data_IF_404361381964
#
_entry.id   IF_404361381964
#
_cell.length_a   1.000
_cell.length_b   1.000
_cell.length_c   1.000
_cell.angle_alpha   90.00
_cell.angle_beta   90.00
_cell.angle_gamma   90.00
#
_symmetry.space_group_name_H-M   'P 1'
#
loop_
_entity.id
_entity.type
_entity.pdbx_description
1 polymer ?
#
# COMPACT_ATOMS: atom_id res chain seq x y z
N UNK A 1 -3.28 0.10 -18.71
CA UNK A 1 -3.79 -0.18 -16.97
C UNK A 1 -4.85 -1.62 -16.87
N UNK A 2 -6.07 -1.45 -17.36
CA UNK A 2 -7.30 -2.56 -16.82
C UNK A 2 -6.74 -3.77 -16.96
N UNK A 3 -6.01 -4.14 -18.01
CA UNK A 3 -5.89 -5.72 -18.63
C UNK A 3 -4.15 -6.01 -17.26
N UNK A 4 -4.13 -5.29 -16.55
CA UNK A 4 -3.05 -5.35 -15.74
C UNK A 4 -3.87 -5.45 -14.10
N UNK A 5 -4.51 -4.39 -14.05
CA UNK A 5 -4.68 -4.03 -12.69
C UNK A 5 -5.60 -4.38 -12.25
N UNK A 6 -6.66 -4.90 -12.63
CA UNK A 6 -8.10 -5.93 -12.79
C UNK A 6 -7.34 -7.26 -12.39
N UNK A 7 -6.76 -8.46 -12.91
CA UNK A 7 -6.51 -9.24 -12.94
C UNK A 7 -5.72 -9.12 -11.28
N UNK A 8 -4.53 -8.50 -11.08
CA UNK A 8 -3.80 -8.34 -9.54
C UNK A 8 -4.61 -7.96 -8.47
N UNK A 9 -5.30 -6.81 -8.89
CA UNK A 9 -6.37 -6.91 -7.71
C UNK A 9 -7.26 -7.79 -7.44
N UNK A 10 -7.62 -8.53 -8.45
CA UNK A 10 -8.29 -10.04 -8.12
C UNK A 10 -7.89 -10.95 -7.40
N UNK A 11 -6.64 -11.35 -7.79
CA UNK A 11 -5.01 -11.94 -7.02
C UNK A 11 -5.12 -11.71 -5.60
N UNK A 12 -5.22 -10.30 -5.52
CA UNK A 12 -4.74 -9.66 -3.92
C UNK A 12 -6.11 -9.94 -3.06
N UNK A 13 -7.02 -9.60 -3.72
CA UNK A 13 -8.31 -9.60 -2.97
C UNK A 13 -8.54 -10.91 -2.36
N UNK A 14 -8.52 -12.03 -3.28
CA UNK A 14 -8.33 -13.50 -3.33
C UNK A 14 -7.69 -13.99 -1.99
N UNK A 15 -6.03 -13.37 -2.11
CA UNK A 15 -4.64 -13.82 -1.13
C UNK A 15 -5.91 -13.10 0.31
N UNK A 16 -6.28 -11.53 0.14
CA UNK A 16 -6.58 -11.07 1.72
C UNK A 16 -7.86 -12.24 2.17
N UNK A 17 -8.91 -12.19 1.18
CA UNK A 17 -10.25 -13.31 1.25
C UNK A 17 -9.56 -14.93 2.26
N UNK A 18 -8.50 -15.53 1.16
CA UNK A 18 -7.92 -16.78 1.76
C UNK A 18 -7.49 -16.92 2.93
N UNK A 19 -6.20 -15.84 3.37
CA UNK A 19 -6.20 -15.11 4.66
C UNK A 19 -6.91 -15.22 5.61
N UNK A 20 -8.22 -14.51 5.82
CA UNK A 20 -9.26 -14.52 6.59
C UNK A 20 -9.72 -15.88 6.54
N UNK A 21 -10.40 -16.44 5.65
CA UNK A 21 -10.52 -17.94 5.71
C UNK A 21 -9.49 -18.72 6.56
N UNK A 22 -8.40 -18.60 6.18
CA UNK A 22 -7.52 -19.56 6.68
C UNK A 22 -7.53 -19.72 8.12
N UNK A 23 -7.69 -18.24 8.81
CA UNK A 23 -7.22 -17.60 10.08
C UNK A 23 -8.88 -18.30 10.73
N UNK A 24 -9.84 -18.07 10.30
CA UNK A 24 -11.10 -18.84 10.77
C UNK A 24 -11.29 -20.16 10.76
N UNK A 25 -10.79 -21.18 10.17
CA UNK A 25 -10.81 -22.43 10.03
C UNK A 25 -9.95 -23.08 10.54
N UNK A 26 -8.49 -21.99 10.99
CA UNK A 26 -7.84 -22.72 11.98
C UNK A 26 -6.82 -23.34 11.18
N UNK A 27 -6.37 -23.25 10.28
CA UNK A 27 -5.52 -23.14 8.96
C UNK A 27 -4.05 -23.64 9.24
N UNK A 28 -3.01 -24.76 8.68
CA UNK A 28 -1.57 -24.60 9.07
C UNK A 28 -0.77 -23.09 8.71
N UNK A 29 -0.15 -22.68 9.64
CA UNK A 29 0.75 -21.87 9.61
C UNK A 29 1.16 -21.19 8.21
N UNK A 30 1.78 -22.42 7.36
CA UNK A 30 2.09 -22.13 6.06
C UNK A 30 1.24 -21.43 5.12
N UNK A 31 0.02 -21.81 5.18
CA UNK A 31 -0.88 -21.31 4.56
C UNK A 31 -1.47 -19.60 4.23
N UNK A 32 -1.20 -19.67 5.72
CA UNK A 32 -1.30 -18.07 6.29
C UNK A 32 -0.35 -17.44 5.13
N UNK A 33 0.79 -17.80 4.86
CA UNK A 33 2.36 -16.78 4.39
C UNK A 33 1.87 -16.96 2.83
N UNK A 34 1.32 -17.92 2.48
CA UNK A 34 0.82 -18.27 1.28
C UNK A 34 0.14 -17.52 0.89
N UNK A 35 -0.92 -17.37 1.48
CA UNK A 35 -1.96 -16.55 1.50
C UNK A 35 -1.78 -15.44 1.45
N UNK A 36 -1.17 -14.53 2.14
CA UNK A 36 -0.45 -13.09 2.84
C UNK A 36 0.39 -12.98 1.17
N UNK A 37 1.39 -13.75 0.58
CA UNK A 37 2.10 -13.56 -0.51
C UNK A 37 1.16 -13.39 -1.49
N UNK A 38 0.05 -13.77 -1.87
CA UNK A 38 -0.95 -13.65 -2.98
C UNK A 38 -1.26 -12.32 -3.08
N UNK A 39 -1.36 -11.08 -1.41
CA UNK A 39 -1.85 -9.95 -1.83
C UNK A 39 -0.53 -8.93 -2.25
N UNK A 40 0.85 -9.88 -2.27
CA UNK A 40 2.16 -8.68 -2.67
C UNK A 40 1.53 -8.55 -4.56
N UNK A 41 0.34 -8.35 -4.96
CA UNK A 41 -0.07 -8.17 -6.42
C UNK A 41 -0.95 -7.32 -6.35
N UNK A 42 -1.27 -6.68 -5.16
CA UNK A 42 -2.26 -5.30 -5.07
C UNK A 42 -1.33 -4.33 -6.29
N UNK A 43 -1.95 -3.84 -7.09
CA UNK A 43 -1.85 -2.87 -8.31
C UNK A 43 -1.33 -1.01 -7.71
N UNK A 44 -0.48 -1.00 -7.84
CA UNK A 44 0.29 0.64 -7.73
C UNK A 44 -1.05 1.47 -8.27
N UNK A 45 -1.54 2.10 -7.33
CA UNK A 45 -2.33 3.25 -7.96
C UNK A 45 -2.16 4.37 -8.77
N UNK A 46 -1.38 5.05 -7.44
CA UNK A 46 -0.60 6.19 -7.69
C UNK A 46 0.34 6.08 -8.76
N UNK A 47 1.27 5.15 -8.88
CA UNK A 47 2.47 5.43 -10.54
C UNK A 47 1.64 5.14 -11.50
N UNK A 48 -0.08 4.32 -11.69
CA UNK A 48 -1.16 4.53 -12.39
C UNK A 48 -1.54 5.89 -13.11
N UNK A 49 -1.91 6.34 -11.54
CA UNK A 49 -2.60 8.05 -11.81
C UNK A 49 -1.62 9.00 -12.48
N UNK A 50 -0.23 8.58 -11.56
CA UNK A 50 0.51 9.50 -11.78
C UNK A 50 1.47 9.50 -13.88
N UNK A 51 0.81 8.50 -14.42
CA UNK A 51 1.06 7.86 -15.87
C UNK A 51 0.08 8.40 -16.45
N UNK A 52 -1.14 9.23 -15.96
CA UNK A 52 -2.79 9.36 -16.45
C UNK A 52 -2.63 10.90 -16.51
N UNK A 53 -1.61 11.63 -15.35
CA UNK A 53 -1.52 13.01 -15.21
C UNK A 53 -0.31 13.37 -16.60
N UNK A 54 0.82 12.60 -16.36
CA UNK A 54 1.50 12.87 -17.53
C UNK A 54 0.93 12.98 -18.99
N UNK A 55 -0.06 11.88 -19.37
CA UNK A 55 -0.29 11.84 -20.73
C UNK A 55 -1.81 13.15 -20.71
N UNK A 56 -1.74 13.56 -19.87
CA UNK A 56 -3.01 14.32 -20.04
C UNK A 56 -2.73 15.80 -19.62
N UNK A 57 -1.66 16.45 -19.18
CA UNK A 57 -1.26 17.47 -19.29
C UNK A 57 0.16 17.77 -20.23
N UNK A 58 0.32 16.82 -20.72
CA UNK A 58 1.55 17.08 -21.60
C UNK A 58 2.87 17.75 -20.87
N UNK A 59 4.09 18.44 -21.90
CA UNK A 59 4.86 18.85 -21.44
C UNK A 59 4.86 20.02 -20.42
N UNK A 60 3.92 19.92 -19.40
CA UNK A 60 3.86 21.37 -18.97
C UNK A 60 4.04 21.02 -17.37
N UNK A 61 5.31 21.26 -16.66
CA UNK A 61 6.22 20.99 -15.78
C UNK A 61 5.30 21.31 -14.73
N UNK A 62 5.17 22.61 -14.56
CA UNK A 62 4.57 23.12 -13.56
C UNK A 62 3.52 22.62 -12.83
N UNK A 63 2.16 22.19 -13.86
CA UNK A 63 0.83 22.18 -13.79
C UNK A 63 1.33 19.88 -13.54
N UNK A 64 2.71 19.36 -14.02
CA UNK A 64 2.82 17.97 -13.55
C UNK A 64 3.43 17.86 -11.96
N UNK A 65 3.53 18.90 -11.96
CA UNK A 65 4.44 18.81 -10.09
C UNK A 65 3.43 19.18 -9.80
N UNK A 66 2.04 19.89 -9.70
CA UNK A 66 1.21 20.28 -8.92
C UNK A 66 -0.09 18.96 -8.64
N UNK A 67 -0.12 18.33 -10.20
CA UNK A 67 -0.61 16.36 -9.90
C UNK A 67 0.18 16.28 -9.39
N UNK A 68 1.87 16.01 -9.52
CA UNK A 68 2.13 14.67 -8.40
C UNK A 68 2.39 15.26 -6.89
N UNK A 69 2.25 16.41 -6.37
CA UNK A 69 1.89 16.88 -5.06
C UNK A 69 0.31 16.33 -4.93
N UNK A 70 -0.62 17.03 -5.53
CA UNK A 70 -1.82 16.11 -5.39
C UNK A 70 -1.87 14.71 -5.02
N UNK A 71 -1.33 14.08 -5.54
CA UNK A 71 -1.39 12.58 -5.66
C UNK A 71 -0.64 11.89 -4.32
N UNK A 72 0.78 13.07 -4.22
CA UNK A 72 1.39 12.26 -3.29
C UNK A 72 0.48 12.99 -1.57
N UNK A 73 -0.08 14.21 -1.72
CA UNK A 73 -0.76 14.57 -0.63
C UNK A 73 -2.05 13.28 -0.39
N UNK A 74 -2.81 12.48 -1.33
CA UNK A 74 -3.97 11.97 -1.30
C UNK A 74 -3.24 10.83 -0.28
N UNK A 75 -1.73 10.01 -0.93
CA UNK A 75 -1.25 8.55 -0.33
C UNK A 75 -1.54 8.91 0.87
N UNK A 76 -0.51 10.19 1.19
CA UNK A 76 -0.22 10.81 3.04
C UNK A 76 -1.71 10.83 3.70
N UNK A 77 -2.55 11.11 3.17
CA UNK A 77 -3.50 11.14 3.93
C UNK A 77 -4.37 9.49 4.38
N UNK A 78 -4.10 8.87 3.13
CA UNK A 78 -4.35 7.20 3.16
C UNK A 78 -3.44 6.64 3.81
N UNK A 79 -2.20 7.01 4.03
CA UNK A 79 -1.24 6.48 4.98
C UNK A 79 -1.43 6.64 6.41
N UNK A 80 -1.97 7.98 6.81
CA UNK A 80 -2.58 8.16 7.74
C UNK A 80 -4.12 7.90 8.43
N UNK A 81 -4.53 7.72 7.73
CA UNK A 81 -6.30 7.20 8.12
C UNK A 81 -6.32 5.80 8.05
N UNK A 82 -5.98 5.31 7.10
CA UNK A 82 -5.67 4.07 6.77
C UNK A 82 -5.79 2.77 7.98
N UNK A 83 -4.88 2.67 8.83
CA UNK A 83 -4.66 2.22 10.39
C UNK A 83 -5.74 2.91 11.03
N UNK A 84 -5.79 3.98 11.57
CA UNK A 84 -6.85 4.78 12.38
C UNK A 84 -8.17 3.45 11.96
N UNK A 85 -8.85 3.64 10.65
CA UNK A 85 -10.08 3.46 10.23
C UNK A 85 -10.05 1.76 10.58
N UNK A 86 -9.03 1.27 10.12
CA UNK A 86 -8.79 0.08 10.14
C UNK A 86 -8.69 -0.67 11.69
N UNK A 87 -7.94 -0.27 12.63
CA UNK A 87 -8.07 0.02 13.96
C UNK A 87 -9.55 -0.41 15.00
N UNK A 88 -10.26 0.91 14.45
CA UNK A 88 -11.71 1.14 14.68
C UNK A 88 -12.59 -0.27 14.34
N UNK A 89 -12.37 -0.24 12.78
CA UNK A 89 -13.26 -1.43 12.46
C UNK A 89 -12.90 -2.83 12.96
N UNK A 90 -11.69 -3.09 13.55
CA UNK A 90 -11.25 -4.27 13.81
C UNK A 90 -12.13 -4.79 15.41
N UNK A 91 -11.88 -3.33 16.48
CA UNK A 91 -12.06 -3.34 17.64
C UNK A 91 -13.45 -3.11 17.65
N UNK A 92 -14.40 -2.57 16.88
CA UNK A 92 -15.67 -1.93 16.67
C UNK A 92 -17.03 -2.90 16.66
N UNK A 93 -16.46 -3.43 14.96
CA UNK A 93 -17.07 -4.60 14.65
C UNK A 93 -17.02 -6.39 14.61
N UNK A 94 -15.69 -6.34 14.28
CA UNK A 94 -15.27 -7.74 14.37
C UNK A 94 -13.81 -7.37 13.76
N UNK A 95 -13.09 -9.01 14.25
CA UNK A 95 -11.07 -8.71 13.98
C UNK A 95 -11.23 -8.69 12.24
N UNK A 96 -11.92 -9.01 11.72
CA UNK A 96 -11.32 -9.09 10.02
C UNK A 96 -12.27 -8.02 9.48
N UNK A 97 -12.44 -7.38 9.95
CA UNK A 97 -13.78 -6.14 9.31
C UNK A 97 -12.61 -4.95 8.65
N UNK A 98 -11.64 -4.48 9.55
CA UNK A 98 -10.45 -3.96 8.60
C UNK A 98 -10.21 -4.54 7.51
N UNK A 99 -9.69 -5.91 7.47
CA UNK A 99 -9.54 -6.28 6.32
C UNK A 99 -10.43 -6.29 5.05
N UNK A 100 -11.58 -6.56 5.09
CA UNK A 100 -12.53 -6.84 4.36
C UNK A 100 -12.87 -5.47 3.78
N UNK A 101 -12.97 -4.58 4.91
CA UNK A 101 -12.78 -3.02 4.06
C UNK A 101 -12.09 -2.54 3.30
N UNK A 102 -10.74 -2.86 3.92
CA UNK A 102 -9.61 -2.89 2.42
C UNK A 102 -9.63 -3.29 1.35
N UNK A 103 -10.09 -5.00 1.29
CA UNK A 103 -10.49 -5.43 0.53
C UNK A 103 -11.59 -4.74 -1.25
N UNK A 104 -12.52 -4.11 -0.20
CA UNK A 104 -14.41 -3.78 -0.54
C UNK A 104 -13.36 -2.71 -1.60
N UNK A 105 -12.65 -1.68 -0.58
CA UNK A 105 -11.77 -0.07 -0.98
C UNK A 105 -11.10 -0.60 -2.20
N UNK A 106 -10.26 -1.78 -2.09
CA UNK A 106 -9.13 -1.94 -3.83
C UNK A 106 -10.24 -2.40 -4.21
N UNK A 107 -11.18 -2.92 -4.49
CA UNK A 107 -11.23 -3.45 -5.68
C UNK A 107 -12.67 -2.47 -5.77
N UNK A 108 -13.52 -2.00 -5.15
CA UNK A 108 -14.13 -0.81 -5.68
C UNK A 108 -13.14 0.34 -6.48
N UNK A 109 -11.93 0.65 -5.93
CA UNK A 109 -10.98 1.78 -6.20
C UNK A 109 -10.64 1.28 -7.67
N UNK A 110 -10.38 0.14 -7.58
CA UNK A 110 -9.16 -0.34 -8.82
C UNK A 110 -10.49 -0.49 -9.73
N UNK A 111 -11.79 -1.07 -9.79
CA UNK A 111 -12.62 -0.97 -10.67
C UNK A 111 -12.95 0.20 -11.16
N UNK A 112 -13.51 1.07 -10.58
CA UNK A 112 -13.42 2.57 -10.47
C UNK A 112 -12.26 3.47 -11.61
N UNK A 113 -11.36 3.17 -11.08
CA UNK A 113 -10.36 4.26 -11.79
C UNK A 113 -10.24 3.65 -13.06
N UNK A 114 -10.06 2.18 -13.18
CA UNK A 114 -10.26 1.26 -14.43
C UNK A 114 -10.91 1.71 -15.46
N UNK A 115 -12.17 1.95 -14.81
CA UNK A 115 -13.60 2.28 -15.47
C UNK A 115 -13.63 3.77 -16.17
N UNK A 116 -12.36 4.52 -15.85
CA UNK A 116 -11.81 5.94 -16.83
C UNK A 116 -11.47 5.73 -17.85
N UNK A 117 -12.02 5.46 -18.98
CA UNK A 117 -11.25 5.09 -20.09
C UNK A 117 -10.92 6.26 -21.01
N UNK A 118 -11.19 7.51 -20.91
CA UNK A 118 -10.90 8.69 -21.62
C UNK A 118 -9.18 8.95 -21.30
N UNK A 119 -8.98 8.63 -20.02
CA UNK A 119 -7.73 8.97 -19.49
C UNK A 119 -6.42 8.04 -19.87
N UNK A 120 -7.18 7.71 -20.00
CA UNK A 120 -6.13 5.43 -19.87
C UNK A 120 -4.96 6.20 -20.91
N UNK A 121 -3.80 6.08 -20.41
CA UNK A 121 -2.66 6.67 -21.54
C UNK A 121 -2.52 5.35 -22.87
N UNK A 122 -2.10 5.80 -23.64
CA UNK A 122 -1.97 4.72 -25.29
C UNK A 122 -1.00 3.85 -24.49
N UNK A 123 -0.54 2.62 -25.03
CA UNK A 123 -0.03 1.87 -24.36
C UNK A 123 1.49 2.18 -25.72
N UNK A 124 2.54 2.40 -24.66
CA UNK A 124 3.80 2.68 -25.93
C UNK A 124 3.82 1.33 -26.77
N UNK A 125 4.94 1.55 -28.21
CA UNK A 125 5.17 0.10 -28.85
C UNK A 125 6.90 -0.40 -27.74
N UNK A 126 6.92 -1.12 -27.41
CA UNK A 126 7.56 -2.25 -26.87
C UNK A 126 8.94 -1.50 -27.67
N UNK A 127 9.49 -0.51 -26.82
CA UNK A 127 10.78 -0.43 -27.39
C UNK A 127 11.88 -1.78 -27.91
N UNK A 128 12.06 -2.50 -29.03
CA UNK A 128 12.87 -3.47 -29.03
C UNK A 128 14.78 -3.47 -28.44
N UNK A 129 14.42 -2.05 -28.25
CA UNK A 129 16.20 -1.66 -27.43
C UNK A 129 15.81 -2.08 -25.73
N UNK A 130 15.38 -1.63 -25.60
CA UNK A 130 14.83 -1.61 -24.04
C UNK A 130 14.82 -3.10 -23.32
N UNK A 131 15.80 -2.86 -21.95
CA UNK A 131 15.91 -4.74 -21.08
C UNK A 131 14.55 -5.01 -21.03
N UNK A 132 14.22 -6.12 -21.71
CA UNK A 132 13.08 -7.15 -21.84
C UNK A 132 12.52 -7.62 -20.45
N UNK A 133 13.32 -7.26 -19.19
CA UNK A 133 12.92 -7.78 -17.76
C UNK A 133 13.50 -6.46 -16.75
N UNK A 134 12.67 -5.74 -16.44
CA UNK A 134 13.17 -4.90 -15.36
C UNK A 134 13.50 -5.32 -14.69
N UNK A 135 13.12 -6.28 -13.68
CA UNK A 135 14.38 -7.04 -12.76
C UNK A 135 16.19 -7.23 -13.30
N UNK A 136 15.91 -6.70 -14.33
CA UNK A 136 17.62 -7.42 -14.45
C UNK A 136 18.37 -5.76 -14.60
N UNK A 137 18.03 -4.61 -14.73
CA UNK A 137 18.18 -3.37 -14.44
C UNK A 137 19.64 -3.53 -13.57
N UNK A 138 20.89 -2.97 -13.46
CA UNK A 138 21.62 -2.26 -12.93
C UNK A 138 21.03 -1.66 -11.72
N UNK A 139 20.63 -1.74 -10.43
CA UNK A 139 20.29 -1.18 -9.22
C UNK A 139 18.84 -1.63 -9.07
N UNK A 140 18.35 -2.41 -9.79
CA UNK A 140 16.58 -2.84 -8.90
C UNK A 140 17.28 -3.98 -7.91
N UNK A 141 18.42 -4.70 -7.77
CA UNK A 141 18.25 -5.75 -6.86
C UNK A 141 18.77 -5.13 -6.03
N UNK A 142 19.92 -4.15 -5.51
CA UNK A 142 20.27 -3.30 -4.05
C UNK A 142 18.99 -2.68 -3.89
N UNK A 143 17.67 -2.03 -4.55
CA UNK A 143 16.93 -1.93 -4.48
C UNK A 143 15.71 -2.58 -3.85
N UNK A 144 15.36 -3.71 -4.09
CA UNK A 144 14.81 -4.99 -3.71
C UNK A 144 15.62 -5.35 -2.29
N UNK A 145 16.42 -5.67 -1.73
CA UNK A 145 17.24 -5.79 -0.89
C UNK A 145 17.03 -4.73 0.35
N UNK A 146 17.25 -3.14 0.28
CA UNK A 146 16.81 -2.01 1.04
C UNK A 146 15.25 -2.57 1.21
N UNK A 147 14.28 -2.61 0.62
CA UNK A 147 13.22 -2.72 0.63
C UNK A 147 12.79 -3.93 1.55
N UNK A 148 13.17 -5.03 1.11
CA UNK A 148 13.19 -5.79 2.02
C UNK A 148 13.47 -5.96 3.31
N UNK A 149 14.86 -5.45 3.48
CA UNK A 149 15.64 -5.26 5.22
C UNK A 149 14.91 -4.03 5.72
N UNK A 150 14.39 -2.81 5.18
CA UNK A 150 13.06 -1.91 5.63
C UNK A 150 11.99 -3.03 6.42
N UNK A 151 11.61 -3.56 5.27
CA UNK A 151 10.31 -4.61 5.61
C UNK A 151 10.03 -5.69 6.36
N UNK A 152 11.71 -6.38 6.81
CA UNK A 152 11.85 -7.09 7.56
C UNK A 152 12.28 -6.16 9.27
N UNK A 153 12.41 -5.08 8.78
CA UNK A 153 12.92 -3.92 10.43
C UNK A 153 11.81 -4.16 11.25
N UNK A 154 10.66 -3.28 10.22
CA UNK A 154 8.97 -2.76 10.47
C UNK A 154 8.13 -3.82 10.94
N UNK A 155 8.51 -5.13 9.96
CA UNK A 155 7.63 -6.11 10.31
C UNK A 155 7.65 -6.98 12.14
N UNK A 156 9.80 -7.14 12.10
CA UNK A 156 10.17 -8.00 13.41
C UNK A 156 9.71 -6.55 14.35
N UNK A 157 9.52 -5.56 14.20
CA UNK A 157 9.58 -3.94 15.49
C UNK A 157 8.07 -4.67 16.05
N UNK A 158 7.16 -4.69 15.04
CA UNK A 158 5.42 -4.91 15.75
C UNK A 158 5.20 -5.89 15.94
N UNK A 159 5.91 -7.20 15.75
CA UNK A 159 5.43 -8.89 16.49
C UNK A 159 6.40 -8.74 17.28
N UNK A 160 7.68 -8.54 17.39
CA UNK A 160 8.38 -8.18 18.72
C UNK A 160 7.93 -7.54 20.00
N UNK A 161 7.23 -6.38 19.51
CA UNK A 161 6.84 -5.48 20.70
C UNK A 161 5.06 -5.97 21.50
N UNK A 162 4.58 -6.79 20.41
CA UNK A 162 3.35 -7.39 20.96
C UNK A 162 3.53 -8.90 21.79
N UNK A 163 4.05 -8.94 21.04
CA UNK A 163 4.75 -10.18 21.90
C UNK A 163 5.71 -10.04 23.25
N UNK A 164 6.24 -9.19 23.39
CA UNK A 164 7.04 -8.63 24.68
C UNK A 164 5.44 -8.19 25.44
N UNK A 165 4.76 -7.56 24.76
CA UNK A 165 3.78 -7.06 25.77
C UNK A 165 2.90 -8.19 26.35
N UNK A 166 2.49 -8.99 25.61
CA UNK A 166 1.75 -10.34 26.13
C UNK A 166 2.35 -10.67 27.17
N UNK A 167 4.20 -11.37 26.78
CA UNK A 167 5.03 -11.87 27.48
C UNK A 167 4.97 -11.27 29.19
N UNK A 168 4.94 -10.13 28.98
CA UNK A 168 4.62 -8.93 30.00
C UNK A 168 3.44 -9.01 31.32
N UNK A 169 2.36 -9.85 30.54
CA UNK A 169 1.25 -10.35 30.99
C UNK A 169 0.13 -8.41 30.84
N UNK A 170 0.63 -7.40 29.90
CA UNK A 170 0.14 -6.50 29.39
C UNK A 170 -0.10 -6.45 27.76
N UNK A 171 -0.78 -7.64 27.65
CA UNK A 171 -1.37 -7.60 26.28
C UNK A 171 -1.82 -6.64 25.44
N UNK A 172 -2.98 -5.80 26.77
CA UNK A 172 -4.02 -4.77 26.53
C UNK A 172 -2.55 -3.30 25.84
N UNK A 173 -1.28 -3.21 27.07
CA UNK A 173 -0.38 -2.29 26.09
C UNK A 173 0.23 -2.06 25.02
N UNK A 174 0.26 -3.60 24.15
CA UNK A 174 0.94 -4.11 23.03
C UNK A 174 -0.05 -3.22 22.02
N UNK A 175 -1.45 -3.36 21.93
CA UNK A 175 -2.21 -3.06 21.40
C UNK A 175 -1.85 -1.04 21.33
N UNK A 176 -1.71 -1.05 22.51
CA UNK A 176 -1.40 0.63 22.72
C UNK A 176 -0.83 1.00 22.08
N UNK A 177 0.68 0.36 22.26
CA UNK A 177 2.08 1.01 21.90
C UNK A 177 1.76 0.89 20.49
N UNK A 178 1.01 -0.02 19.51
CA UNK A 178 1.15 -0.08 18.21
C UNK A 178 0.21 1.44 18.12
N UNK A 179 -0.83 1.43 18.76
CA UNK A 179 -1.71 2.72 18.29
C UNK A 179 -1.17 3.76 18.49
N UNK A 180 -0.24 3.97 19.87
CA UNK A 180 0.78 5.25 20.02
C UNK A 180 1.58 5.62 18.82
N UNK A 181 2.05 4.38 18.64
CA UNK A 181 3.33 4.40 16.89
C UNK A 181 2.24 5.25 16.04
N UNK A 182 1.11 4.63 15.69
CA UNK A 182 0.55 4.93 14.30
C UNK A 182 0.24 6.43 14.46
N UNK A 183 -0.39 6.78 15.73
CA UNK A 183 -0.24 8.56 15.90
C UNK A 183 0.00 9.13 16.02
N UNK A 184 1.41 9.00 16.57
CA UNK A 184 3.11 9.34 15.91
C UNK A 184 3.24 9.73 15.09
N UNK A 185 3.12 8.44 14.43
CA UNK A 185 3.29 8.72 12.81
C UNK A 185 2.22 9.65 11.79
N UNK A 186 1.39 9.44 12.65
CA UNK A 186 0.12 10.92 11.81
C UNK A 186 0.71 12.09 12.19
N UNK A 187 1.12 11.87 13.26
CA UNK A 187 1.15 13.73 13.81
C UNK A 187 2.92 14.13 13.38
N UNK A 188 3.21 12.96 12.62
CA UNK A 188 5.45 13.14 12.16
C UNK A 188 4.78 13.65 10.63
N UNK A 189 3.81 12.72 9.88
CA UNK A 189 3.32 13.22 8.54
C UNK A 189 2.50 14.97 8.65
N UNK A 190 1.94 14.73 9.21
CA UNK A 190 1.27 16.48 9.30
C UNK A 190 2.16 17.74 10.24
N UNK A 191 3.19 17.31 11.22
CA UNK A 191 4.24 18.49 11.04
C UNK A 191 5.09 18.60 9.56
N UNK A 192 5.54 17.65 9.01
CA UNK A 192 6.23 17.33 7.95
C UNK A 192 5.66 17.65 6.86
N UNK A 193 4.84 17.86 6.83
CA UNK A 193 3.98 18.16 5.54
C UNK A 193 3.50 19.44 5.79
N UNK A 194 3.30 20.26 7.05
CA UNK A 194 2.92 21.35 7.16
C UNK A 194 4.25 22.22 6.80
N UNK A 195 5.28 21.70 6.83
CA UNK A 195 6.74 22.49 6.95
C UNK A 195 7.01 22.89 4.80
N UNK A 196 7.19 24.14 4.62
CA UNK A 196 7.60 24.14 3.66
C UNK A 196 8.56 23.49 2.96
N UNK A 197 8.61 22.99 2.20
CA UNK A 197 9.91 23.04 1.52
C UNK A 197 11.25 24.00 1.74
N UNK A 198 12.20 22.83 2.44
CA UNK A 198 13.49 23.86 2.32
C UNK A 198 14.66 24.36 1.05
N UNK A 199 14.03 23.61 -0.23
CA UNK A 199 14.52 24.19 -1.30
C UNK A 199 13.78 24.74 -2.43
N UNK A 200 14.11 25.79 -3.23
CA UNK A 200 13.77 26.18 -4.64
C UNK A 200 12.90 25.71 -5.62
N UNK A 201 12.15 25.79 -6.25
CA UNK A 201 11.63 25.53 -7.56
C UNK A 201 13.06 25.16 -8.38
#
# INVERSE_FOLDING_TARGET
QRRVARPAAALAACGALALVACVHLGAPAWTLFAAYAATATVPNAGAMARARWQALLGEDPARRHTANSLEQAVDEVCFMVGPALAAVLCTSLFPEAGTLTGVALLVGGITLFTAQRATEPRPHPRSATGPAVPLRQPGTAPLLAVFLATGVVFGTLEVTTLAFADAAGHAAAGGLIVGLQAAGSCVAGLVYGARAPLAPP
#
